data_IF_108734487420
#
_entry.id   IF_108734487420
#
_cell.length_a   1.000
_cell.length_b   1.000
_cell.length_c   1.000
_cell.angle_alpha   90.00
_cell.angle_beta   90.00
_cell.angle_gamma   90.00
#
_symmetry.space_group_name_H-M   'P 1'
#
loop_
_entity.id
_entity.type
_entity.pdbx_description
1 polymer ?
#
# COMPACT_ATOMS: atom_id res chain seq x y z
N UNK A 1 5.44 16.16 -17.41
CA UNK A 1 4.55 16.25 -16.60
C UNK A 1 4.97 14.29 -15.94
N UNK A 2 5.44 14.48 -14.94
CA UNK A 2 5.74 13.04 -13.90
C UNK A 2 4.00 12.10 -13.91
N UNK A 3 4.13 10.70 -14.65
CA UNK A 3 2.62 10.06 -14.14
C UNK A 3 3.05 9.92 -12.53
N UNK A 4 1.76 10.07 -11.90
CA UNK A 4 2.34 9.66 -10.48
C UNK A 4 0.84 8.55 -10.54
N UNK A 5 1.76 7.37 -10.84
CA UNK A 5 1.29 6.31 -10.86
C UNK A 5 0.87 5.73 -9.65
N UNK A 6 -0.23 5.78 -8.87
CA UNK A 6 -0.39 5.54 -7.58
C UNK A 6 -1.42 3.87 -7.80
N UNK A 7 -0.63 2.77 -7.41
CA UNK A 7 -0.96 1.62 -7.60
C UNK A 7 -1.24 0.95 -6.10
N UNK A 8 -2.46 0.11 -5.87
CA UNK A 8 -3.04 -0.42 -4.57
C UNK A 8 -2.35 -2.11 -4.74
N UNK A 9 -1.38 -2.04 -3.34
CA UNK A 9 -0.91 -3.36 -3.12
C UNK A 9 -2.60 -4.00 -2.79
N UNK A 10 -2.67 -4.85 -3.45
CA UNK A 10 -4.16 -6.14 -2.91
C UNK A 10 -4.06 -6.71 -2.34
N UNK A 11 -2.82 -7.26 -2.46
CA UNK A 11 -2.69 -8.41 -1.13
C UNK A 11 -2.34 -8.23 0.57
N UNK A 12 -1.75 -6.54 0.30
CA UNK A 12 -1.86 -6.20 1.98
C UNK A 12 -2.96 -5.11 1.73
N UNK A 13 -3.78 -4.54 1.14
CA UNK A 13 -4.63 -4.39 1.40
C UNK A 13 -5.84 -5.05 1.99
N UNK A 14 -5.83 -6.62 1.44
CA UNK A 14 -6.69 -7.64 1.80
C UNK A 14 -6.00 -8.18 3.30
N UNK A 15 -4.80 -8.20 3.60
CA UNK A 15 -4.38 -8.46 5.06
C UNK A 15 -4.74 -7.60 6.10
N UNK A 16 -4.89 -5.80 5.34
CA UNK A 16 -5.46 -5.05 6.24
C UNK A 16 -6.74 -4.95 6.59
N UNK A 17 -7.49 -5.09 5.81
CA UNK A 17 -8.63 -5.83 5.93
C UNK A 17 -9.45 -6.63 6.87
N UNK A 18 -8.23 -7.71 6.07
CA UNK A 18 -8.53 -8.64 7.77
C UNK A 18 -8.16 -8.30 9.07
N UNK A 19 -7.33 -7.51 9.50
CA UNK A 19 -6.47 -7.16 10.92
C UNK A 19 -7.93 -6.39 10.79
N UNK A 20 -8.24 -5.47 10.37
CA UNK A 20 -9.38 -4.29 11.16
C UNK A 20 -10.23 -4.98 11.61
N UNK A 21 -11.27 -6.38 10.55
CA UNK A 21 -12.57 -7.28 10.99
C UNK A 21 -11.74 -7.88 12.36
N UNK A 22 -10.98 -8.60 12.68
CA UNK A 22 -10.41 -9.16 13.69
C UNK A 22 -9.86 -8.09 14.57
N UNK A 23 -9.37 -6.91 15.00
CA UNK A 23 -9.43 -5.72 15.83
C UNK A 23 -11.08 -5.65 16.24
N UNK A 24 -11.85 -5.15 15.19
CA UNK A 24 -12.74 -4.82 15.85
C UNK A 24 -13.79 -6.03 16.15
N UNK A 25 -13.31 -7.16 16.44
CA UNK A 25 -13.79 -8.49 16.73
C UNK A 25 -15.14 -8.83 15.76
N UNK A 26 -14.89 -8.77 14.40
CA UNK A 26 -16.03 -8.69 13.48
C UNK A 26 -15.54 -10.07 12.79
N UNK A 27 -16.70 -11.52 12.44
CA UNK A 27 -16.65 -12.25 11.94
C UNK A 27 -16.40 -12.01 10.33
N UNK A 28 -16.58 -13.13 9.50
CA UNK A 28 -16.57 -13.11 8.01
C UNK A 28 -18.14 -12.93 8.01
N UNK A 29 -18.90 -13.75 8.44
CA UNK A 29 -20.72 -13.61 8.52
C UNK A 29 -21.38 -12.50 9.25
N UNK A 30 -20.38 -11.66 9.97
CA UNK A 30 -21.05 -10.44 10.45
C UNK A 30 -20.93 -9.61 9.37
N UNK A 31 -19.82 -9.20 8.65
CA UNK A 31 -19.27 -8.53 7.48
C UNK A 31 -20.03 -9.15 6.05
N UNK A 32 -20.40 -9.86 6.19
CA UNK A 32 -21.45 -10.20 5.24
C UNK A 32 -22.52 -9.94 5.13
N UNK A 33 -23.67 -10.20 6.30
CA UNK A 33 -24.43 -9.68 6.56
C UNK A 33 -24.68 -8.24 6.98
N UNK A 34 -23.82 -7.37 7.29
CA UNK A 34 -23.37 -6.02 7.19
C UNK A 34 -23.60 -5.68 5.87
N UNK A 35 -23.42 -5.75 5.30
CA UNK A 35 -23.03 -5.68 3.31
C UNK A 35 -24.13 -5.97 2.64
N UNK A 36 -25.20 -6.88 3.53
CA UNK A 36 -25.93 -7.32 2.89
C UNK A 36 -26.13 -8.35 1.58
N UNK A 37 -24.85 -9.18 1.80
CA UNK A 37 -23.92 -9.92 0.49
C UNK A 37 -24.67 -11.44 1.06
N UNK A 38 -25.12 -11.90 -0.34
CA UNK A 38 -25.83 -13.25 -0.85
C UNK A 38 -25.33 -14.49 -0.20
N UNK A 39 -24.00 -13.63 -0.52
CA UNK A 39 -22.84 -15.25 0.71
C UNK A 39 -21.63 -14.60 1.22
N UNK A 40 -20.83 -15.34 1.96
CA UNK A 40 -19.81 -14.66 2.70
C UNK A 40 -18.40 -14.89 1.68
N UNK A 41 -18.20 -15.58 0.13
CA UNK A 41 -16.73 -15.69 -0.63
C UNK A 41 -16.68 -14.22 -1.02
N UNK A 42 -17.02 -13.62 -1.22
CA UNK A 42 -16.71 -12.07 -1.85
C UNK A 42 -15.77 -11.69 -0.68
N UNK A 43 -15.92 -11.70 0.70
CA UNK A 43 -15.32 -11.46 2.27
C UNK A 43 -14.15 -11.88 2.02
N UNK A 44 -13.76 -13.27 1.66
CA UNK A 44 -12.99 -14.00 1.96
C UNK A 44 -11.81 -14.01 0.42
N UNK A 45 -12.51 -13.79 -0.40
CA UNK A 45 -11.82 -12.58 -1.54
C UNK A 45 -11.16 -11.76 -1.51
N UNK A 46 -11.55 -10.81 -0.97
CA UNK A 46 -11.64 -9.47 -0.28
C UNK A 46 -10.05 -10.09 0.82
N UNK A 47 -10.02 -10.36 1.46
CA UNK A 47 -9.07 -11.00 2.78
C UNK A 47 -7.74 -11.38 1.76
N UNK A 48 -7.97 -12.23 0.68
CA UNK A 48 -7.39 -12.62 0.06
C UNK A 48 -6.14 -12.21 -0.96
N UNK A 49 -7.33 -10.57 -1.08
CA UNK A 49 -6.45 -9.65 -1.71
C UNK A 49 -6.49 -10.02 -3.89
N UNK A 50 -7.17 -11.11 -3.98
CA UNK A 50 -7.56 -11.11 -4.80
C UNK A 50 -8.39 -10.59 -6.13
N UNK A 51 -9.14 -10.08 -5.13
CA UNK A 51 -10.41 -8.73 -5.73
C UNK A 51 -10.43 -7.90 -4.77
N UNK A 52 -10.82 -6.39 -5.12
CA UNK A 52 -11.29 -5.32 -4.07
C UNK A 52 -12.50 -5.47 -3.82
N UNK A 53 -12.95 -4.79 -3.04
CA UNK A 53 -14.37 -4.65 -2.42
C UNK A 53 -14.76 -3.41 -3.49
N UNK A 54 -15.67 -3.14 -3.94
CA UNK A 54 -16.28 -1.87 -4.36
C UNK A 54 -16.35 -0.73 -3.98
N UNK A 55 -16.72 0.29 -4.24
CA UNK A 55 -15.73 1.50 -3.52
C UNK A 55 -17.47 1.79 -2.64
N UNK A 56 -18.71 1.32 -2.84
CA UNK A 56 -19.32 1.13 -1.84
C UNK A 56 -19.58 0.36 -0.48
N UNK A 57 -18.78 -0.50 -1.05
CA UNK A 57 -18.21 -1.59 -0.02
C UNK A 57 -16.97 -1.08 0.80
N UNK A 58 -16.49 -0.79 0.00
CA UNK A 58 -15.51 -0.20 1.27
C UNK A 58 -15.69 1.24 2.35
N UNK A 59 -16.82 1.92 1.42
CA UNK A 59 -16.92 2.63 2.66
C UNK A 59 -18.03 2.40 3.64
N UNK A 60 -18.80 1.49 3.26
CA UNK A 60 -19.57 0.66 4.75
C UNK A 60 -18.26 -0.31 5.08
N UNK A 61 -17.11 -0.58 4.89
CA UNK A 61 -16.29 -1.17 5.22
C UNK A 61 -15.56 -0.14 6.71
N UNK A 62 -15.24 1.05 6.15
CA UNK A 62 -14.83 2.09 6.76
C UNK A 62 -15.60 2.60 7.93
N UNK A 63 -16.92 2.45 7.48
CA UNK A 63 -17.92 3.15 8.43
C UNK A 63 -18.33 1.85 9.44
N UNK A 64 -17.97 1.06 9.58
CA UNK A 64 -18.18 -0.59 10.19
C UNK A 64 -17.17 -0.57 11.30
N UNK A 65 -15.91 -0.62 10.38
CA UNK A 65 -14.75 -0.27 11.56
C UNK A 65 -13.93 0.57 12.14
N UNK A 66 -15.03 1.78 11.84
CA UNK A 66 -15.34 3.26 12.55
C UNK A 66 -13.38 3.55 11.89
N UNK A 67 -13.18 3.58 10.66
CA UNK A 67 -11.93 4.44 10.58
C UNK A 67 -11.78 5.17 9.07
N UNK A 68 -11.26 5.65 8.67
CA UNK A 68 -11.07 6.85 6.74
C UNK A 68 -10.53 5.19 6.04
N UNK A 69 -11.68 5.62 4.62
CA UNK A 69 -11.51 4.18 3.88
C UNK A 69 -10.37 4.45 3.56
N UNK A 70 -9.53 5.42 2.95
CA UNK A 70 -7.95 5.70 2.90
C UNK A 70 -6.82 4.72 3.75
N UNK A 71 -7.37 4.40 5.36
CA UNK A 71 -6.70 3.41 5.94
C UNK A 71 -6.96 2.02 5.74
N UNK A 72 -7.65 1.55 5.29
CA UNK A 72 -8.00 0.14 4.35
C UNK A 72 -7.30 0.06 3.14
N UNK A 73 -7.08 0.59 2.78
CA UNK A 73 -5.93 0.77 1.50
C UNK A 73 -4.68 0.75 1.42
N UNK A 74 -3.68 -0.20 0.98
CA UNK A 74 -2.23 0.25 0.84
C UNK A 74 -1.59 0.19 -0.23
N UNK A 75 -0.98 1.84 -0.14
CA UNK A 75 -0.39 1.90 -1.59
C UNK A 75 1.05 1.40 -1.96
N UNK A 76 1.27 0.63 -2.97
CA UNK A 76 1.76 -0.18 -3.40
C UNK A 76 3.35 0.85 -3.63
N UNK A 77 4.41 0.84 -2.65
CA UNK A 77 5.58 1.77 -3.36
C UNK A 77 6.69 1.05 -4.02
N UNK A 78 6.34 1.53 -5.46
CA UNK A 78 7.72 1.51 -6.18
C UNK A 78 8.67 2.18 -5.96
N UNK A 79 9.49 0.91 -5.16
CA UNK A 79 11.16 1.22 -5.17
C UNK A 79 11.62 1.78 -6.83
N UNK A 80 11.62 2.52 -6.98
CA UNK A 80 12.49 3.57 -8.12
C UNK A 80 14.05 2.60 -7.61
N UNK A 81 13.93 1.25 -9.00
CA UNK A 81 15.16 1.08 -8.09
C UNK A 81 16.28 2.01 -9.41
N UNK A 82 17.22 2.82 -8.43
CA UNK A 82 18.40 3.34 -8.52
C UNK A 82 19.15 2.25 -9.25
N UNK A 83 19.44 2.34 -10.56
CA UNK A 83 20.51 1.13 -11.13
C UNK A 83 21.81 1.90 -10.80
N UNK A 84 22.26 1.12 -9.93
CA UNK A 84 23.63 1.58 -9.10
C UNK A 84 24.72 1.32 -10.39
N UNK A 85 24.40 -0.19 -11.24
CA UNK A 85 25.41 0.11 -12.65
C UNK A 85 25.73 0.92 -12.83
N UNK A 86 24.50 1.66 -13.57
CA UNK A 86 24.93 3.36 -14.38
C UNK A 86 25.64 4.53 -13.63
N UNK A 87 25.68 4.07 -12.07
CA UNK A 87 26.76 4.69 -11.04
C UNK A 87 27.82 4.62 -11.01
N UNK A 88 28.46 2.99 -11.54
CA UNK A 88 29.52 2.67 -11.70
C UNK A 88 30.07 2.86 -13.15
N UNK A 89 29.20 3.08 -13.99
CA UNK A 89 30.01 3.80 -15.39
C UNK A 89 30.25 5.28 -15.42
N UNK A 90 29.96 5.91 -14.21
CA UNK A 90 30.10 7.15 -14.01
C UNK A 90 31.50 7.21 -13.00
N UNK A 91 32.23 6.01 -12.41
CA UNK A 91 32.90 6.31 -11.95
C UNK A 91 34.35 7.32 -12.51
N UNK A 92 34.26 7.95 -13.40
CA UNK A 92 35.03 8.98 -14.09
C UNK A 92 34.48 10.37 -13.87
N UNK A 93 33.76 10.55 -13.54
CA UNK A 93 32.92 11.77 -13.60
C UNK A 93 33.13 12.79 -12.08
N UNK A 94 33.58 14.20 -12.73
CA UNK A 94 33.85 15.29 -12.17
C UNK A 94 32.70 15.26 -10.63
N UNK A 95 31.92 15.21 -11.02
CA UNK A 95 30.54 14.99 -9.88
C UNK A 95 30.58 14.72 -8.33
N UNK A 96 31.00 13.42 -8.26
CA UNK A 96 31.09 12.79 -7.00
C UNK A 96 32.67 13.02 -6.39
N UNK A 97 33.28 13.94 -7.10
CA UNK A 97 34.82 14.95 -6.00
C UNK A 97 33.89 15.77 -5.68
N UNK A 98 33.24 16.54 -6.34
CA UNK A 98 32.86 17.66 -6.29
C UNK A 98 31.76 17.73 -4.70
N UNK A 99 30.70 16.60 -5.13
CA UNK A 99 30.11 16.22 -3.71
C UNK A 99 30.67 15.76 -2.74
N UNK A 100 31.96 14.99 -2.77
CA UNK A 100 32.82 14.70 -1.60
C UNK A 100 33.12 16.39 -0.65
N UNK A 101 33.79 16.73 -1.45
CA UNK A 101 34.22 18.31 -1.35
C UNK A 101 33.10 19.09 -0.03
N UNK A 102 31.85 19.13 -0.96
CA UNK A 102 30.56 19.71 -0.28
C UNK A 102 30.23 19.12 1.19
N UNK A 103 30.34 17.87 1.85
CA UNK A 103 30.20 17.08 2.89
C UNK A 103 30.99 16.90 3.82
N UNK A 104 32.44 16.52 3.21
CA UNK A 104 33.31 16.22 4.08
C UNK A 104 33.68 17.35 5.24
N UNK A 105 33.42 18.80 5.01
CA UNK A 105 33.39 19.68 6.07
C UNK A 105 32.14 19.21 7.03
N UNK A 106 31.09 18.98 6.76
CA UNK A 106 29.80 18.75 7.86
C UNK A 106 29.86 17.39 9.06
N UNK A 107 31.28 16.60 8.62
CA UNK A 107 31.35 15.47 9.26
C UNK A 107 32.64 15.33 9.91
N UNK A 108 33.10 16.73 10.22
CA UNK A 108 34.17 16.68 11.18
C UNK A 108 34.49 17.50 12.36
#
# INVERSE_FOLDING_TARGET
>A
MTESKTIIDMEKTGNNLRKYAYENGYSVKDIQQYLGLSCPQPVYRWFKGIILPSVDNLLRLSELFHVHMENLLVKQYTKYTYDSSLVTKANSNQFVKRMQAYYSPLVA
#
